data_IF_083994544849
#
_entry.id   IF_083994544849
#
_cell.length_a   1.000
_cell.length_b   1.000
_cell.length_c   1.000
_cell.angle_alpha   90.00
_cell.angle_beta   90.00
_cell.angle_gamma   90.00
#
_symmetry.space_group_name_H-M   'P 1'
#
loop_
_entity.id
_entity.type
_entity.pdbx_description
1 polymer ?
#
# COMPACT_ATOMS: atom_id res chain seq x y z
N UNK A 1 -20.35 -23.19 45.89
CA UNK A 1 -21.08 -22.51 44.97
C UNK A 1 -21.33 -20.90 44.88
N UNK A 2 -20.94 -20.58 43.53
CA UNK A 2 -20.89 -19.59 43.03
C UNK A 2 -20.15 -18.18 43.17
N UNK A 3 -19.38 -17.98 42.28
CA UNK A 3 -18.60 -16.52 41.64
C UNK A 3 -19.61 -15.54 41.63
N UNK A 4 -18.89 -14.66 41.58
CA UNK A 4 -19.52 -12.98 40.98
C UNK A 4 -19.25 -11.73 41.86
N UNK A 5 -18.87 -11.11 41.80
CA UNK A 5 -18.67 -9.83 40.79
C UNK A 5 -16.95 -9.19 41.26
N UNK A 6 -16.21 -9.38 40.39
CA UNK A 6 -14.82 -8.79 40.40
C UNK A 6 -14.79 -7.90 39.04
N UNK A 7 -15.89 -6.91 38.80
CA UNK A 7 -15.24 -5.91 37.72
C UNK A 7 -14.40 -4.98 37.44
N UNK A 8 -13.75 -4.93 36.69
CA UNK A 8 -13.05 -3.96 35.94
C UNK A 8 -13.19 -2.29 36.68
N UNK A 9 -12.21 -2.00 37.53
CA UNK A 9 -11.67 -0.71 36.84
C UNK A 9 -10.63 -0.29 38.11
N UNK A 10 -9.12 -0.56 37.31
CA UNK A 10 -8.06 -0.51 38.43
C UNK A 10 -7.59 0.95 38.19
N UNK A 11 -8.59 1.83 38.73
CA UNK A 11 -8.41 3.33 38.78
C UNK A 11 -7.22 3.98 39.30
N UNK A 12 -6.41 4.24 38.20
CA UNK A 12 -4.59 4.53 38.35
C UNK A 12 -4.59 6.23 38.27
N UNK A 13 -5.07 6.90 39.97
CA UNK A 13 -4.77 8.30 40.45
C UNK A 13 -3.60 8.01 40.32
N UNK A 14 -2.95 8.64 39.42
CA UNK A 14 -1.46 9.66 39.49
C UNK A 14 -1.94 10.95 39.88
N UNK A 15 -1.33 11.58 41.13
CA UNK A 15 -1.76 12.76 41.12
C UNK A 15 -0.95 14.02 39.99
N UNK A 16 -1.45 14.69 39.76
CA UNK A 16 -1.00 15.34 38.38
C UNK A 16 -0.28 16.68 39.38
N UNK A 17 1.40 16.51 39.28
CA UNK A 17 2.47 17.45 40.14
C UNK A 17 2.10 18.07 38.40
N UNK A 18 2.08 19.39 38.09
CA UNK A 18 2.32 20.19 37.06
C UNK A 18 4.01 20.45 37.01
N UNK A 19 4.61 19.40 36.24
CA UNK A 19 5.86 20.25 35.66
C UNK A 19 5.75 20.55 33.91
N UNK A 20 6.19 21.96 34.07
CA UNK A 20 6.41 22.60 33.37
C UNK A 20 6.82 21.79 31.39
N UNK A 21 6.11 21.60 30.65
CA UNK A 21 6.60 21.74 29.12
C UNK A 21 7.67 22.58 29.04
N UNK A 22 8.96 21.93 28.39
CA UNK A 22 9.26 22.67 27.52
C UNK A 22 8.96 21.94 26.25
N UNK A 23 8.06 22.42 25.67
CA UNK A 23 7.55 22.04 24.43
C UNK A 23 8.99 22.65 23.78
N UNK A 24 9.68 21.74 22.57
CA UNK A 24 10.10 22.23 21.46
C UNK A 24 9.34 22.43 20.60
N UNK A 25 9.09 23.68 20.73
CA UNK A 25 8.40 24.61 19.30
C UNK A 25 9.13 24.48 17.70
N UNK A 26 8.23 23.11 17.97
CA UNK A 26 8.60 23.21 15.94
C UNK A 26 7.88 24.24 15.07
N UNK A 27 8.87 25.27 15.01
CA UNK A 27 8.03 26.23 14.28
C UNK A 27 8.10 25.67 12.94
N UNK A 28 6.50 26.28 12.68
CA UNK A 28 5.66 25.43 11.69
C UNK A 28 5.91 26.30 10.73
N UNK A 29 6.48 25.76 9.02
CA UNK A 29 6.63 26.08 8.32
C UNK A 29 5.28 25.01 7.72
N UNK A 30 4.19 25.64 7.13
CA UNK A 30 2.89 24.92 6.75
C UNK A 30 3.67 24.30 5.19
N UNK A 31 4.01 22.72 5.61
CA UNK A 31 4.30 21.94 4.65
C UNK A 31 3.42 20.96 4.04
N UNK A 32 2.84 21.44 2.94
CA UNK A 32 1.79 21.70 2.21
C UNK A 32 1.35 19.79 1.36
N UNK A 33 2.35 19.01 2.58
CA UNK A 33 2.08 17.74 2.33
C UNK A 33 1.41 17.19 3.37
N UNK A 34 -0.39 17.08 2.84
CA UNK A 34 -1.69 17.22 3.97
C UNK A 34 -1.39 15.80 4.33
N UNK A 35 -1.39 15.65 6.02
CA UNK A 35 -0.99 14.42 6.95
C UNK A 35 -1.31 13.43 6.85
N UNK A 36 -2.03 13.08 5.57
CA UNK A 36 -3.31 11.74 5.77
C UNK A 36 -2.92 10.40 4.91
N UNK A 37 -2.00 10.99 3.98
CA UNK A 37 -1.40 10.19 2.64
C UNK A 37 -0.71 9.08 3.11
N UNK A 38 0.33 9.72 3.99
CA UNK A 38 1.60 8.75 4.43
C UNK A 38 0.80 7.22 5.34
N UNK A 39 -0.32 7.28 5.82
CA UNK A 39 -0.66 6.29 6.58
C UNK A 39 -1.88 5.88 5.74
N UNK A 40 -2.20 6.29 4.51
CA UNK A 40 -2.57 5.88 3.68
C UNK A 40 -1.81 4.80 2.58
N UNK A 41 -0.14 4.53 2.67
CA UNK A 41 0.74 3.56 2.48
C UNK A 41 0.73 2.60 3.61
N UNK A 42 0.10 2.53 4.48
CA UNK A 42 0.42 1.62 5.54
C UNK A 42 -1.28 1.17 5.85
N UNK A 43 -2.14 1.26 5.08
CA UNK A 43 -3.30 1.34 5.25
C UNK A 43 -4.02 0.92 4.32
N UNK A 44 -3.33 1.04 3.13
CA UNK A 44 -3.42 -0.19 2.20
C UNK A 44 -2.54 -1.63 2.25
N UNK A 45 -3.65 -2.17 3.31
CA UNK A 45 -3.74 -3.10 3.13
C UNK A 45 -3.91 -3.29 1.87
N UNK A 46 -3.38 -5.02 1.05
CA UNK A 46 -4.25 -5.25 -0.24
C UNK A 46 -5.61 -5.54 -0.76
N UNK A 47 -6.36 -4.63 0.02
CA UNK A 47 -7.47 -4.97 0.07
C UNK A 47 -8.03 -2.93 -0.58
N UNK A 48 -8.03 -2.93 -1.69
CA UNK A 48 -8.90 -1.22 -2.06
C UNK A 48 -8.90 -1.48 -3.19
N UNK A 49 -9.38 -2.23 -3.88
CA UNK A 49 -9.97 -2.44 -5.17
C UNK A 49 -10.24 -3.97 -5.35
N UNK A 50 -11.51 -4.24 -4.93
CA UNK A 50 -12.29 -5.17 -5.51
C UNK A 50 -11.98 -6.85 -5.43
N UNK A 51 -11.70 -7.08 -5.18
CA UNK A 51 -12.07 -8.60 -4.98
C UNK A 51 -13.14 -9.38 -5.05
N UNK A 52 -13.53 -9.10 -6.42
CA UNK A 52 -14.76 -10.19 -6.83
C UNK A 52 -14.04 -11.51 -8.02
N UNK A 53 -14.07 -12.70 -7.07
CA UNK A 53 -14.25 -14.14 -8.09
C UNK A 53 -13.01 -14.23 -8.65
N UNK A 54 -12.51 -14.82 -8.60
CA UNK A 54 -11.63 -16.23 -8.83
C UNK A 54 -12.46 -16.73 -8.22
N UNK A 55 -13.75 -17.27 -9.10
CA UNK A 55 -14.46 -18.97 -8.05
C UNK A 55 -15.65 -19.12 -9.38
N UNK A 56 -15.65 -18.15 -10.43
CA UNK A 56 -16.69 -18.53 -11.36
C UNK A 56 -16.22 -19.47 -13.00
N UNK A 57 -15.29 -19.38 -13.42
CA UNK A 57 -14.87 -19.86 -14.63
C UNK A 57 -14.96 -21.24 -14.90
N UNK A 58 -14.91 -21.93 -13.80
CA UNK A 58 -15.17 -23.85 -14.00
C UNK A 58 -16.35 -24.05 -14.19
N UNK A 59 -17.44 -23.37 -13.33
CA UNK A 59 -18.78 -23.72 -13.40
C UNK A 59 -19.70 -23.14 -15.26
N UNK A 60 -19.22 -22.05 -15.58
CA UNK A 60 -19.70 -21.88 -16.97
C UNK A 60 -19.10 -22.32 -17.62
N UNK A 61 -17.81 -23.15 -17.92
CA UNK A 61 -17.23 -24.03 -18.99
C UNK A 61 -17.87 -25.98 -19.08
N UNK A 62 -18.85 -26.76 -17.87
CA UNK A 62 -19.37 -27.45 -17.61
C UNK A 62 -20.70 -27.04 -18.08
N UNK A 63 -21.08 -26.11 -18.17
CA UNK A 63 -23.21 -25.98 -18.40
C UNK A 63 -22.80 -25.63 -20.18
N UNK A 64 -21.35 -25.68 -20.63
CA UNK A 64 -21.60 -25.52 -21.85
C UNK A 64 -21.43 -26.86 -22.75
N UNK A 65 -20.82 -27.69 -22.09
CA UNK A 65 -20.30 -28.63 -22.74
C UNK A 65 -21.85 -29.73 -22.53
N UNK A 66 -22.57 -29.81 -21.75
CA UNK A 66 -24.19 -30.64 -21.26
C UNK A 66 -25.12 -30.32 -22.83
N UNK A 67 -25.16 -29.16 -23.49
CA UNK A 67 -25.62 -28.61 -24.15
C UNK A 67 -25.52 -29.16 -26.07
N UNK A 68 -24.07 -29.64 -26.02
CA UNK A 68 -24.14 -30.18 -27.80
C UNK A 68 -24.28 -31.31 -27.76
N UNK A 69 -25.02 -32.34 -27.35
CA UNK A 69 -25.26 -33.17 -28.23
C UNK A 69 -26.65 -33.32 -28.97
N UNK A 70 -26.22 -33.39 -30.38
CA UNK A 70 -27.37 -32.99 -31.59
C UNK A 70 -26.90 -34.74 -31.96
N UNK A 71 -28.32 -35.31 -32.53
CA UNK A 71 -27.92 -36.47 -32.55
C UNK A 71 -27.96 -36.82 -33.94
N UNK A 72 -27.39 -37.81 -34.78
CA UNK A 72 -26.81 -37.55 -36.15
C UNK A 72 -28.21 -37.69 -37.23
N UNK A 73 -28.46 -37.18 -38.02
CA UNK A 73 -29.30 -36.79 -39.23
C UNK A 73 -29.08 -37.52 -40.12
N UNK A 74 -29.37 -38.79 -40.64
CA UNK A 74 -29.09 -40.02 -41.51
C UNK A 74 -29.95 -38.83 -42.89
N UNK A 75 -29.23 -38.39 -43.87
CA UNK A 75 -30.01 -38.03 -45.10
C UNK A 75 -29.13 -38.38 -46.02
N UNK A 76 -29.17 -39.46 -46.69
CA UNK A 76 -29.55 -40.13 -48.38
C UNK A 76 -28.31 -39.41 -48.95
N UNK A 77 -27.04 -39.69 -49.43
CA UNK A 77 -26.61 -39.33 -50.80
C UNK A 77 -27.10 -39.36 -51.58
N UNK A 78 -27.69 -38.53 -52.34
CA UNK A 78 -27.87 -38.68 -54.02
C UNK A 78 -27.58 -37.08 -54.82
N UNK A 79 -26.34 -37.27 -55.43
CA UNK A 79 -26.04 -36.56 -56.72
C UNK A 79 -26.64 -35.34 -57.10
N UNK A 80 -25.95 -34.38 -57.43
CA UNK A 80 -25.41 -32.89 -58.47
C UNK A 80 -24.23 -32.62 -58.56
N UNK A 81 -23.10 -32.91 -59.19
CA UNK A 81 -22.66 -32.01 -60.34
C UNK A 81 -21.50 -30.97 -59.55
N UNK A 82 -20.28 -30.98 -60.03
CA UNK A 82 -19.37 -30.29 -59.55
C UNK A 82 -19.26 -28.82 -60.14
N UNK A 83 -18.77 -28.14 -59.38
CA UNK A 83 -17.52 -26.63 -59.98
C UNK A 83 -16.98 -26.51 -58.74
N UNK A 84 -15.85 -26.03 -59.43
CA UNK A 84 -14.74 -25.52 -58.93
C UNK A 84 -14.73 -24.64 -57.55
N UNK A 85 -14.32 -24.37 -56.60
CA UNK A 85 -14.19 -23.53 -55.44
C UNK A 85 -12.52 -23.91 -54.46
N UNK A 86 -11.58 -23.76 -55.32
CA UNK A 86 -10.47 -23.47 -54.51
C UNK A 86 -10.10 -21.76 -54.65
N UNK A 87 -10.55 -20.86 -54.29
CA UNK A 87 -10.07 -19.54 -53.72
C UNK A 87 -11.05 -18.93 -52.72
N UNK A 88 -11.72 -19.44 -52.42
CA UNK A 88 -12.89 -18.62 -51.47
C UNK A 88 -12.85 -18.42 -49.82
N UNK A 89 -11.54 -18.94 -49.47
CA UNK A 89 -11.41 -18.83 -48.48
C UNK A 89 -10.16 -17.88 -47.52
N UNK A 90 -9.51 -17.45 -48.45
CA UNK A 90 -8.82 -16.33 -47.77
C UNK A 90 -9.45 -15.23 -48.02
N UNK A 91 -10.21 -14.63 -48.52
CA UNK A 91 -10.99 -13.21 -48.65
C UNK A 91 -12.09 -12.92 -47.61
N UNK A 92 -12.74 -14.01 -47.15
CA UNK A 92 -14.01 -13.83 -46.14
C UNK A 92 -13.49 -13.45 -45.11
N UNK A 93 -12.10 -14.13 -44.33
CA UNK A 93 -11.33 -14.10 -43.24
C UNK A 93 -10.59 -12.81 -43.17
N UNK A 94 -10.33 -12.29 -44.27
CA UNK A 94 -9.65 -10.89 -44.00
C UNK A 94 -10.57 -9.53 -43.74
N UNK A 95 -11.75 -9.84 -44.99
CA UNK A 95 -12.95 -9.12 -44.52
C UNK A 95 -13.81 -8.98 -43.42
N UNK A 96 -13.62 -9.98 -42.76
CA UNK A 96 -14.07 -9.86 -41.44
C UNK A 96 -13.36 -8.83 -40.15
N UNK A 97 -11.89 -9.59 -40.12
CA UNK A 97 -10.84 -9.11 -39.57
C UNK A 97 -10.55 -7.51 -39.79
N UNK A 98 -10.73 -6.92 -40.84
CA UNK A 98 -10.29 -5.65 -41.31
C UNK A 98 -11.56 -4.87 -40.69
N UNK A 99 -13.16 -4.77 -41.24
CA UNK A 99 -14.31 -4.63 -40.25
C UNK A 99 -14.24 -4.68 -38.65
N UNK A 100 -13.63 -5.98 -37.85
CA UNK A 100 -13.62 -5.59 -36.78
C UNK A 100 -12.67 -4.39 -36.20
N UNK A 101 -11.26 -4.92 -37.00
CA UNK A 101 -10.53 -4.04 -36.56
C UNK A 101 -10.80 -2.14 -37.05
N UNK A 102 -11.39 -1.97 -37.71
CA UNK A 102 -12.39 -0.61 -37.99
C UNK A 102 -13.50 -0.39 -36.89
N UNK A 103 -14.21 -1.39 -36.73
CA UNK A 103 -14.89 -1.09 -35.78
C UNK A 103 -14.24 -0.73 -34.02
N UNK A 104 -13.22 -1.90 -33.92
CA UNK A 104 -12.24 -1.08 -33.17
C UNK A 104 -11.90 0.08 -32.99
N UNK A 105 -11.46 0.78 -33.62
CA UNK A 105 -10.90 1.84 -34.27
C UNK A 105 -11.71 2.69 -33.57
N UNK A 106 -12.93 2.78 -34.43
CA UNK A 106 -14.09 3.48 -33.76
C UNK A 106 -14.60 3.83 -32.37
N UNK A 107 -14.68 2.61 -31.75
CA UNK A 107 -14.86 2.29 -30.47
C UNK A 107 -13.75 3.33 -29.60
N UNK A 108 -12.31 2.97 -29.94
CA UNK A 108 -11.35 3.76 -29.59
C UNK A 108 -11.18 5.11 -29.50
N UNK A 109 -11.54 5.97 -30.76
CA UNK A 109 -11.59 7.47 -30.71
C UNK A 109 -13.05 7.96 -30.15
N UNK A 110 -13.68 7.00 -30.28
CA UNK A 110 -14.82 7.55 -29.00
C UNK A 110 -14.72 8.06 -27.75
N UNK A 111 -13.88 6.71 -26.73
CA UNK A 111 -13.56 6.98 -25.74
C UNK A 111 -12.76 7.95 -25.62
N UNK A 112 -11.41 7.94 -26.40
CA UNK A 112 -10.55 9.17 -26.67
C UNK A 112 -11.45 10.93 -26.50
N UNK A 113 -12.15 10.94 -27.09
CA UNK A 113 -13.56 11.84 -27.36
C UNK A 113 -14.48 12.62 -25.83
N UNK A 114 -14.49 11.20 -25.32
CA UNK A 114 -15.40 11.36 -24.14
C UNK A 114 -14.30 12.05 -23.34
N UNK A 115 -13.11 11.39 -22.91
CA UNK A 115 -12.13 11.81 -22.18
C UNK A 115 -11.49 13.17 -22.15
N UNK A 116 -11.34 13.67 -23.21
CA UNK A 116 -11.34 15.23 -24.41
C UNK A 116 -12.29 15.95 -23.77
N UNK A 117 -13.74 15.40 -23.77
CA UNK A 117 -15.05 16.57 -23.49
C UNK A 117 -14.98 16.46 -22.21
N UNK A 118 -14.50 15.19 -21.51
CA UNK A 118 -14.28 15.11 -19.75
C UNK A 118 -13.66 16.45 -19.22
N UNK A 119 -12.26 16.19 -19.71
CA UNK A 119 -11.27 17.46 -19.34
C UNK A 119 -11.71 18.78 -19.66
N UNK A 120 -12.39 18.93 -20.41
CA UNK A 120 -12.79 20.58 -20.94
C UNK A 120 -13.85 21.15 -20.14
N UNK A 121 -14.92 20.01 -19.51
CA UNK A 121 -15.95 20.58 -18.84
C UNK A 121 -16.19 20.50 -17.03
N UNK A 122 -14.64 19.72 -16.73
CA UNK A 122 -14.70 19.42 -15.66
C UNK A 122 -14.16 21.24 -14.64
N UNK A 123 -14.79 21.24 -13.65
CA UNK A 123 -14.59 22.73 -12.81
C UNK A 123 -12.87 22.01 -12.34
N UNK A 124 -12.45 23.63 -12.90
CA UNK A 124 -10.84 23.63 -11.87
C UNK A 124 -10.61 23.30 -10.45
N UNK A 125 -11.37 23.37 -10.08
CA UNK A 125 -11.21 23.16 -8.26
C UNK A 125 -11.62 21.07 -7.69
N UNK A 126 -11.80 20.68 -9.18
CA UNK A 126 -12.24 19.49 -8.64
C UNK A 126 -10.94 18.53 -8.76
N UNK A 127 -9.86 18.44 -8.40
CA UNK A 127 -8.49 18.18 -8.37
C UNK A 127 -8.47 16.91 -8.83
N UNK A 128 -8.91 15.54 -7.49
CA UNK A 128 -9.39 14.52 -7.61
C UNK A 128 -9.45 14.00 -8.70
N UNK A 129 -10.91 14.42 -9.43
CA UNK A 129 -11.76 14.27 -10.22
C UNK A 129 -10.90 14.18 -11.48
N UNK A 130 -10.37 15.15 -12.07
CA UNK A 130 -9.45 15.48 -12.90
C UNK A 130 -8.48 14.59 -13.19
N UNK A 131 -8.07 13.94 -12.31
CA UNK A 131 -6.55 13.13 -12.13
C UNK A 131 -7.35 11.77 -12.34
N UNK A 132 -8.63 11.21 -12.18
CA UNK A 132 -9.36 10.22 -12.18
C UNK A 132 -9.49 10.06 -13.56
N UNK A 133 -9.46 11.33 -14.86
CA UNK A 133 -9.78 11.48 -15.80
C UNK A 133 -8.39 10.97 -16.77
N UNK A 134 -7.34 11.52 -16.40
CA UNK A 134 -5.85 11.15 -16.84
C UNK A 134 -5.58 10.19 -16.25
N UNK A 135 -6.01 9.50 -14.86
CA UNK A 135 -5.84 7.83 -14.89
C UNK A 135 -6.67 6.60 -16.12
N UNK A 136 -7.99 7.29 -16.13
CA UNK A 136 -8.59 6.48 -17.34
C UNK A 136 -7.98 7.07 -18.66
N UNK A 137 -7.42 7.62 -19.19
CA UNK A 137 -7.05 8.45 -20.33
C UNK A 137 -5.25 7.46 -20.34
N UNK A 138 -4.49 7.32 -19.18
CA UNK A 138 -3.86 7.02 -19.44
C UNK A 138 -3.63 5.39 -19.99
N UNK A 139 -4.88 4.56 -19.01
CA UNK A 139 -5.20 3.34 -19.25
C UNK A 139 -5.58 2.84 -20.17
N UNK A 140 -6.27 3.50 -21.25
CA UNK A 140 -6.78 3.84 -22.60
C UNK A 140 -5.50 4.03 -23.63
N UNK A 141 -5.17 4.77 -23.36
CA UNK A 141 -3.83 5.20 -24.42
C UNK A 141 -2.53 3.53 -24.30
N UNK A 142 -2.27 3.53 -23.02
CA UNK A 142 -1.65 2.09 -22.95
C UNK A 142 -2.08 0.95 -23.20
N UNK A 143 -3.31 0.77 -23.33
CA UNK A 143 -3.83 -0.47 -24.18
C UNK A 143 -4.18 -0.18 -25.41
N UNK A 144 -4.50 1.08 -26.23
CA UNK A 144 -4.51 0.91 -27.58
C UNK A 144 -3.93 1.98 -28.25
N UNK A 145 -2.80 2.71 -27.27
CA UNK A 145 -2.00 3.73 -28.01
C UNK A 145 -1.12 2.67 -29.41
N UNK A 146 -0.46 3.91 -30.13
CA UNK A 146 0.30 2.83 -31.21
C UNK A 146 1.93 4.11 -31.34
N UNK A 147 2.89 3.97 -31.10
CA UNK A 147 3.40 2.91 -29.90
C UNK A 147 2.61 3.35 -28.45
N UNK A 148 2.48 2.22 -27.91
CA UNK A 148 1.59 2.16 -26.43
C UNK A 148 2.50 3.63 -25.77
N UNK A 149 3.81 3.33 -25.58
CA UNK A 149 4.80 4.02 -24.45
C UNK A 149 5.24 5.71 -24.66
N UNK A 150 4.47 5.84 -26.38
CA UNK A 150 4.55 7.12 -26.94
C UNK A 150 3.61 7.66 -26.78
N UNK A 151 2.73 6.85 -26.68
CA UNK A 151 0.64 7.50 -26.71
C UNK A 151 0.84 7.66 -25.09
N UNK A 152 1.21 7.14 -24.05
CA UNK A 152 1.07 7.20 -22.58
C UNK A 152 1.64 8.40 -22.40
N UNK A 153 3.17 8.83 -23.12
CA UNK A 153 3.88 9.88 -22.57
C UNK A 153 3.23 11.20 -23.07
N UNK A 154 2.93 11.41 -24.61
CA UNK A 154 1.88 12.32 -24.73
C UNK A 154 0.94 12.89 -23.72
N UNK A 155 0.42 12.15 -23.34
CA UNK A 155 -0.84 12.36 -22.55
C UNK A 155 -0.24 12.52 -20.86
N UNK A 156 0.62 11.86 -20.49
CA UNK A 156 1.68 12.23 -19.05
C UNK A 156 2.06 13.56 -19.61
N UNK A 157 2.47 14.34 -20.28
CA UNK A 157 3.13 15.60 -20.42
C UNK A 157 2.02 16.52 -20.46
N UNK A 158 0.86 16.17 -21.23
CA UNK A 158 -0.25 16.87 -21.27
C UNK A 158 -0.94 16.75 -19.82
N UNK A 159 -1.10 15.88 -18.87
CA UNK A 159 -1.58 15.79 -17.20
C UNK A 159 -0.48 16.19 -16.95
N UNK A 160 0.83 16.88 -16.82
CA UNK A 160 1.79 17.47 -15.95
C UNK A 160 1.37 19.13 -16.15
N UNK A 161 0.38 20.02 -17.21
CA UNK A 161 0.00 21.09 -17.60
C UNK A 161 -0.87 21.68 -16.45
N UNK A 162 -1.97 20.37 -15.85
CA UNK A 162 -3.42 20.98 -15.21
C UNK A 162 -3.05 20.45 -14.41
N UNK A 163 -2.46 19.32 -13.99
CA UNK A 163 -2.23 18.34 -12.13
C UNK A 163 -0.82 18.39 -11.76
N UNK A 164 -1.09 18.62 -10.33
CA UNK A 164 0.20 18.67 -9.73
C UNK A 164 1.28 17.44 -10.07
N UNK A 165 2.48 17.97 -10.32
CA UNK A 165 3.32 17.14 -11.06
C UNK A 165 3.64 15.87 -10.30
N UNK A 166 3.74 15.85 -9.24
CA UNK A 166 4.00 14.69 -8.02
C UNK A 166 2.82 13.70 -8.26
N UNK A 167 1.63 14.04 -7.91
CA UNK A 167 0.04 13.10 -8.14
C UNK A 167 -0.04 12.38 -9.83
N UNK A 168 0.57 13.08 -10.57
CA UNK A 168 0.69 12.22 -11.95
C UNK A 168 1.20 11.50 -12.13
N UNK A 169 2.48 11.50 -11.31
CA UNK A 169 3.59 10.73 -11.71
C UNK A 169 3.42 9.59 -10.94
N UNK A 170 2.50 9.28 -9.98
CA UNK A 170 2.05 8.53 -9.15
C UNK A 170 1.07 7.66 -9.55
N UNK A 171 -0.17 8.61 -9.83
CA UNK A 171 -1.19 8.07 -11.19
C UNK A 171 -0.39 6.46 -12.17
N UNK A 172 0.25 7.58 -13.29
CA UNK A 172 1.51 6.85 -14.04
C UNK A 172 1.98 5.46 -13.65
N UNK A 173 2.76 6.13 -12.41
CA UNK A 173 3.40 4.83 -11.77
C UNK A 173 2.57 3.41 -11.22
N UNK A 174 1.32 3.76 -10.92
CA UNK A 174 0.41 2.88 -10.59
C UNK A 174 -0.22 2.32 -11.45
N UNK A 175 -0.38 2.65 -13.11
CA UNK A 175 -1.22 2.26 -14.05
C UNK A 175 0.20 1.26 -14.29
N UNK A 176 0.98 1.60 -14.44
CA UNK A 176 2.37 0.21 -15.08
C UNK A 176 2.41 -0.69 -14.43
N UNK A 177 2.14 -0.25 -12.80
CA UNK A 177 2.20 -1.77 -11.43
C UNK A 177 1.14 -2.10 -12.05
N UNK A 178 -0.22 -1.56 -12.18
CA UNK A 178 -1.06 -2.57 -12.66
C UNK A 178 -1.16 -3.38 -13.44
N UNK A 179 -0.58 -3.27 -14.95
CA UNK A 179 -0.17 -3.38 -16.15
C UNK A 179 0.83 -4.50 -16.03
N UNK A 180 1.55 -4.49 -15.14
CA UNK A 180 3.26 -5.36 -15.09
C UNK A 180 3.77 -4.94 -15.36
N UNK A 181 3.99 -3.62 -15.91
CA UNK A 181 5.49 -3.24 -17.49
C UNK A 181 6.22 -2.47 -15.82
N UNK A 182 7.08 -3.97 -15.08
CA UNK A 182 7.79 -3.30 -14.46
C UNK A 182 9.31 -2.99 -14.78
N UNK A 183 9.53 -2.84 -15.94
CA UNK A 183 10.10 -2.18 -16.98
C UNK A 183 10.51 -0.66 -16.42
N UNK A 184 9.31 -0.01 -17.17
CA UNK A 184 8.91 1.27 -17.20
C UNK A 184 8.38 1.65 -15.63
N UNK A 185 7.88 1.02 -14.90
CA UNK A 185 7.90 1.55 -13.39
C UNK A 185 9.43 1.78 -12.99
N UNK A 186 10.28 1.29 -12.96
CA UNK A 186 11.51 1.11 -12.22
C UNK A 186 12.08 2.28 -12.84
N UNK A 187 11.92 2.27 -14.29
CA UNK A 187 12.30 3.96 -14.71
C UNK A 187 12.18 5.28 -14.42
N UNK A 188 10.58 5.37 -14.65
CA UNK A 188 9.70 6.24 -13.61
C UNK A 188 10.34 6.50 -12.38
N UNK A 189 10.17 5.61 -11.73
CA UNK A 189 10.58 5.78 -10.03
C UNK A 189 11.66 6.39 -9.83
N UNK A 190 13.05 5.79 -10.66
CA UNK A 190 14.29 6.20 -10.69
C UNK A 190 14.11 7.92 -11.20
N UNK A 191 13.48 8.26 -12.38
CA UNK A 191 13.13 9.53 -12.61
C UNK A 191 12.79 10.45 -11.14
N UNK A 192 11.21 9.53 -10.74
CA UNK A 192 11.11 10.18 -9.68
C UNK A 192 11.91 10.46 -8.50
N UNK A 193 12.29 9.62 -8.12
CA UNK A 193 13.52 10.05 -6.81
C UNK A 193 14.90 10.64 -6.86
N UNK A 194 14.91 10.85 -8.43
CA UNK A 194 15.80 12.39 -8.44
C UNK A 194 14.79 13.58 -8.61
N UNK A 195 13.77 13.66 -9.25
CA UNK A 195 12.62 15.07 -9.29
C UNK A 195 12.27 14.94 -7.87
N UNK A 196 11.54 14.53 -7.26
CA UNK A 196 10.82 14.88 -5.98
C UNK A 196 11.96 13.90 -5.20
N UNK A 197 13.35 13.99 -4.73
CA UNK A 197 14.21 13.55 -3.62
C UNK A 197 13.91 13.85 -2.28
N UNK A 198 13.32 14.96 -2.03
CA UNK A 198 12.64 15.43 -0.90
C UNK A 198 10.98 14.99 -0.09
N UNK A 199 10.59 13.85 -1.06
CA UNK A 199 9.37 13.21 -0.73
C UNK A 199 9.50 11.86 -0.06
N UNK A 200 9.53 11.69 1.17
CA UNK A 200 9.27 10.58 1.62
C UNK A 200 8.67 9.53 1.11
N UNK A 201 7.24 9.94 0.47
CA UNK A 201 6.34 9.09 -0.18
C UNK A 201 7.28 8.32 -1.69
N UNK A 202 8.05 9.09 -2.22
CA UNK A 202 8.62 8.23 -3.56
C UNK A 202 9.61 7.61 -2.89
N UNK A 203 10.57 7.81 -1.79
CA UNK A 203 11.43 6.82 -1.57
C UNK A 203 10.93 5.56 -0.73
N UNK A 204 9.93 5.81 -0.33
CA UNK A 204 8.76 4.37 0.69
C UNK A 204 8.14 3.79 -0.71
N UNK A 205 8.50 4.44 -1.65
CA UNK A 205 7.42 3.87 -3.04
C UNK A 205 8.65 2.70 -3.78
N UNK A 206 9.72 3.37 -3.78
CA UNK A 206 10.72 2.71 -4.12
C UNK A 206 11.17 1.45 -3.25
N UNK A 207 11.29 1.37 -2.03
CA UNK A 207 11.90 0.33 -1.18
C UNK A 207 10.87 -0.76 -0.91
N UNK A 208 9.20 -0.18 -1.65
CA UNK A 208 8.43 -1.39 -1.12
C UNK A 208 8.55 -1.52 -2.53
N UNK A 209 8.66 -1.48 -3.79
CA UNK A 209 8.76 -2.02 -5.01
C UNK A 209 9.94 -2.85 -4.85
N UNK A 210 11.56 -2.71 -4.57
CA UNK A 210 12.95 -3.83 -4.11
C UNK A 210 12.25 -4.71 -3.24
N UNK A 211 11.40 -4.88 -2.11
CA UNK A 211 11.09 -5.57 -1.61
C UNK A 211 9.88 -6.60 -2.10
N UNK A 212 9.49 -5.61 -2.52
CA UNK A 212 7.92 -6.85 -3.89
C UNK A 212 9.07 -7.80 -4.77
N UNK A 213 9.58 -7.13 -5.32
CA UNK A 213 10.62 -7.61 -6.07
C UNK A 213 11.54 -8.43 -5.65
N UNK A 214 11.52 -8.89 -4.50
CA UNK A 214 12.48 -9.87 -3.69
C UNK A 214 14.19 -9.42 -3.73
N UNK A 215 14.55 -8.33 -4.20
CA UNK A 215 16.14 -7.51 -4.21
C UNK A 215 16.92 -7.31 -3.23
N UNK A 216 17.68 -7.41 -3.21
CA UNK A 216 18.41 -6.70 -2.47
C UNK A 216 18.70 -5.15 -2.70
N UNK A 217 19.18 -4.70 -1.97
CA UNK A 217 19.76 -3.18 -2.09
C UNK A 217 18.41 -2.26 -0.96
N UNK A 218 17.78 -2.14 -0.22
CA UNK A 218 16.83 -1.58 0.69
C UNK A 218 18.01 -0.54 1.22
N UNK A 219 19.15 -1.32 1.97
CA UNK A 219 19.94 -0.50 3.08
C UNK A 219 20.40 0.93 1.97
N UNK A 220 21.17 0.55 0.89
CA UNK A 220 21.50 1.61 -0.08
C UNK A 220 20.30 2.52 -0.08
N UNK A 221 19.27 2.46 -0.55
CA UNK A 221 18.01 3.48 -1.18
C UNK A 221 18.09 3.94 0.57
N UNK A 222 17.53 3.64 1.72
CA UNK A 222 17.36 4.29 2.79
C UNK A 222 18.41 4.82 3.11
N UNK A 223 19.88 4.70 3.03
CA UNK A 223 20.87 5.61 3.46
C UNK A 223 20.86 6.91 2.01
N UNK A 224 20.45 6.81 0.78
CA UNK A 224 20.65 7.58 0.11
C UNK A 224 19.32 8.51 -0.01
N UNK A 225 18.43 7.90 0.71
CA UNK A 225 16.85 8.71 0.83
C UNK A 225 17.36 9.82 1.91
N UNK A 226 17.84 9.15 3.31
CA UNK A 226 18.70 10.15 4.62
C UNK A 226 19.54 11.41 4.17
N UNK A 227 20.22 11.29 3.40
CA UNK A 227 20.82 12.09 2.60
C UNK A 227 20.37 13.47 1.89
N UNK A 228 18.75 13.12 0.74
CA UNK A 228 18.01 13.67 0.41
C UNK A 228 16.78 14.32 1.50
N UNK A 229 16.19 13.56 2.28
CA UNK A 229 15.05 14.17 3.08
C UNK A 229 15.44 15.12 4.12
N UNK A 230 14.60 16.22 4.20
CA UNK A 230 15.16 17.11 5.91
C UNK A 230 15.16 16.29 7.05
N UNK A 231 15.63 16.61 7.99
CA UNK A 231 15.70 15.91 9.09
C UNK A 231 14.54 15.96 10.17
N UNK A 232 14.03 16.45 10.13
CA UNK A 232 12.76 16.11 10.74
C UNK A 232 11.71 14.94 10.40
N UNK A 233 11.86 14.59 8.61
CA UNK A 233 11.14 13.44 8.35
C UNK A 233 12.28 12.44 8.39
N UNK A 234 13.46 12.38 9.23
CA UNK A 234 14.11 10.97 9.02
C UNK A 234 13.33 10.01 9.97
N UNK A 235 13.02 10.02 11.34
CA UNK A 235 12.47 9.45 12.05
C UNK A 235 11.21 8.68 11.14
N UNK A 236 10.34 9.18 10.77
CA UNK A 236 8.70 8.99 9.91
C UNK A 236 9.51 7.62 8.97
N UNK A 237 10.45 8.45 8.23
CA UNK A 237 10.69 7.28 7.12
C UNK A 237 11.27 6.21 7.47
N UNK A 238 12.44 6.35 8.15
CA UNK A 238 12.55 5.09 8.88
C UNK A 238 12.00 4.39 9.47
N UNK A 239 11.23 4.52 10.35
CA UNK A 239 9.96 3.61 10.97
C UNK A 239 9.39 3.17 10.05
N UNK A 240 8.59 4.32 9.14
CA UNK A 240 7.88 3.34 7.41
C UNK A 240 8.47 2.36 6.53
N UNK A 241 10.04 2.55 6.55
CA UNK A 241 10.58 1.87 6.03
C UNK A 241 10.81 0.35 6.40
N UNK A 242 10.94 0.33 7.93
CA UNK A 242 11.02 -0.55 9.01
C UNK A 242 9.47 -1.68 8.95
N UNK A 243 8.59 -0.81 9.13
CA UNK A 243 7.20 -1.46 8.91
C UNK A 243 7.58 -1.99 7.22
N UNK A 244 7.94 -1.76 6.24
CA UNK A 244 7.55 -2.36 4.82
C UNK A 244 8.79 -3.22 4.89
N UNK A 245 9.94 -3.56 6.02
CA UNK A 245 10.62 -4.95 5.81
C UNK A 245 9.94 -5.85 6.81
N UNK A 246 9.30 -5.12 7.56
CA UNK A 246 8.42 -6.11 8.78
C UNK A 246 7.11 -6.96 8.05
N UNK A 247 6.79 -6.27 6.79
CA UNK A 247 5.28 -6.61 5.96
C UNK A 247 6.01 -7.53 4.64
N UNK A 248 7.01 -6.95 4.32
CA UNK A 248 7.44 -7.62 2.91
C UNK A 248 8.50 -8.04 2.47
N UNK A 249 9.49 -7.64 3.29
CA UNK A 249 10.77 -8.00 3.59
C UNK A 249 11.66 -8.97 4.55
N UNK A 250 12.51 -8.79 5.54
CA UNK A 250 12.96 -9.75 6.47
C UNK A 250 13.17 -9.02 7.65
N UNK A 251 12.47 -9.31 8.62
CA UNK A 251 12.00 -8.53 9.65
C UNK A 251 13.28 -8.44 10.79
N UNK A 252 14.23 -8.63 10.40
CA UNK A 252 15.77 -8.65 11.42
C UNK A 252 16.43 -7.07 10.64
N UNK A 253 15.43 -7.28 9.65
CA UNK A 253 16.01 -5.26 8.66
C UNK A 253 14.98 -4.54 9.54
N UNK A 254 13.95 -5.07 9.51
CA UNK A 254 13.11 -4.11 10.13
C UNK A 254 13.49 -4.11 11.55
N UNK A 255 13.85 -4.39 12.11
CA UNK A 255 14.10 -4.73 13.81
C UNK A 255 15.31 -4.05 14.20
N UNK A 256 16.45 -4.09 12.89
CA UNK A 256 17.77 -3.06 13.00
C UNK A 256 17.38 -1.48 12.53
N UNK A 257 16.65 -1.25 11.69
CA UNK A 257 15.68 0.26 11.71
C UNK A 257 15.43 0.38 13.14
N UNK A 258 14.39 -0.51 13.77
CA UNK A 258 14.00 0.12 14.85
C UNK A 258 14.57 0.43 16.05
N UNK A 259 16.05 -0.32 16.17
CA UNK A 259 17.01 -0.21 17.03
C UNK A 259 17.69 0.64 16.79
N UNK A 260 17.99 0.87 15.14
CA UNK A 260 18.86 2.58 15.26
C UNK A 260 18.16 3.19 15.68
N UNK A 261 17.10 3.66 15.30
CA UNK A 261 16.51 4.90 15.85
C UNK A 261 15.97 5.23 17.59
N UNK A 262 15.48 4.22 17.96
CA UNK A 262 15.28 3.80 19.61
C UNK A 262 16.67 4.13 20.01
N UNK A 263 18.07 3.44 19.73
CA UNK A 263 19.21 4.05 20.21
C UNK A 263 18.98 5.44 20.29
N UNK A 264 19.11 6.52 19.24
CA UNK A 264 18.91 7.93 19.25
C UNK A 264 17.91 8.36 19.81
N UNK A 265 16.62 8.27 20.12
CA UNK A 265 15.30 8.22 20.27
C UNK A 265 14.43 7.31 21.75
N UNK A 266 15.24 7.25 22.80
CA UNK A 266 15.22 6.28 23.42
C UNK A 266 13.38 6.23 24.30
N UNK A 267 13.41 7.68 24.43
CA UNK A 267 11.82 8.30 24.88
C UNK A 267 10.44 8.06 24.44
N UNK A 268 10.70 7.97 22.88
CA UNK A 268 10.05 8.02 21.60
C UNK A 268 8.89 6.99 22.00
N UNK A 269 7.56 6.94 22.70
CA UNK A 269 6.96 6.19 23.41
C UNK A 269 6.02 5.34 21.78
N UNK A 270 5.75 6.11 20.77
CA UNK A 270 5.60 6.34 19.32
C UNK A 270 6.06 4.98 18.95
N UNK A 271 7.46 5.29 18.53
CA UNK A 271 8.13 3.94 17.87
C UNK A 271 8.16 2.79 19.01
N UNK A 272 8.28 2.77 19.74
CA UNK A 272 7.90 1.58 21.11
C UNK A 272 7.21 0.90 20.81
N UNK A 273 5.74 0.91 20.51
CA UNK A 273 4.48 0.73 20.51
C UNK A 273 4.55 0.19 18.44
N UNK A 274 4.76 0.86 17.99
CA UNK A 274 4.89 0.80 16.34
C UNK A 274 5.79 -0.77 16.20
N UNK A 275 6.93 -0.44 17.07
CA UNK A 275 7.59 -1.99 16.74
C UNK A 275 7.13 -3.07 17.60
N UNK A 276 6.31 -3.10 18.32
CA UNK A 276 6.00 -3.91 19.79
C UNK A 276 4.54 -4.34 18.64
N UNK A 277 4.07 -3.74 18.24
CA UNK A 277 2.96 -3.93 17.27
C UNK A 277 3.47 -4.78 16.18
N UNK A 278 4.46 -4.76 15.61
CA UNK A 278 5.25 -5.36 14.56
C UNK A 278 5.45 -6.84 14.75
N UNK A 279 6.41 -6.56 16.14
CA UNK A 279 6.46 -8.02 16.53
C UNK A 279 5.23 -8.76 17.00
N UNK A 280 4.03 -7.79 17.68
CA UNK A 280 3.40 -8.80 18.07
C UNK A 280 2.69 -9.43 16.94
N UNK A 281 2.35 -9.09 15.43
CA UNK A 281 1.95 -9.43 14.19
C UNK A 281 3.31 -10.88 14.00
N UNK A 282 4.47 -10.82 13.99
CA UNK A 282 5.10 -11.78 13.97
C UNK A 282 4.82 -12.97 14.74
N UNK A 283 4.35 -12.93 16.09
CA UNK A 283 3.81 -14.21 17.15
C UNK A 283 5.35 -14.47 17.81
N UNK A 284 6.06 -13.78 17.94
CA UNK A 284 7.28 -14.93 18.79
C UNK A 284 7.25 -13.96 19.92
N UNK A 285 6.65 -14.90 21.13
CA UNK A 285 6.42 -14.53 22.15
C UNK A 285 7.95 -14.31 23.04
N UNK A 286 8.73 -15.14 23.11
CA UNK A 286 9.94 -14.43 23.74
C UNK A 286 10.76 -13.37 23.44
N UNK A 287 10.53 -13.21 21.91
CA UNK A 287 10.91 -11.51 21.68
C UNK A 287 9.88 -10.12 21.95
N UNK A 288 8.46 -10.82 21.54
CA UNK A 288 7.61 -9.83 22.15
C UNK A 288 8.02 -9.30 24.02
N UNK A 289 7.98 -10.28 24.85
CA UNK A 289 8.11 -10.15 25.92
C UNK A 289 9.41 -9.43 26.68
N UNK A 290 10.53 -9.87 25.46
CA UNK A 290 11.80 -9.58 25.97
C UNK A 290 12.04 -7.69 25.26
N UNK A 291 11.08 -7.41 24.57
CA UNK A 291 11.19 -5.90 23.86
C UNK A 291 10.22 -4.98 24.67
N UNK A 292 9.09 -5.76 25.05
CA UNK A 292 8.23 -5.23 26.37
C UNK A 292 8.88 -4.80 27.86
N UNK A 293 9.76 -6.07 28.66
CA UNK A 293 10.72 -6.13 29.39
C UNK A 293 11.72 -4.65 29.33
N UNK A 294 12.01 -4.60 27.80
CA UNK A 294 13.31 -3.66 27.43
C UNK A 294 12.40 -1.94 27.64
N UNK A 295 11.18 -2.05 27.17
CA UNK A 295 10.66 -0.72 27.21
C UNK A 295 10.02 -0.35 28.59
N UNK A 296 9.81 -1.46 29.57
CA UNK A 296 9.23 -0.70 30.89
C UNK A 296 10.22 -0.19 31.90
N UNK A 297 11.50 -0.86 31.20
CA UNK A 297 12.85 -0.43 31.96
C UNK A 297 13.46 0.48 31.72
N UNK A 298 12.90 1.45 30.82
CA UNK A 298 13.62 3.04 30.70
C UNK A 298 12.93 4.09 31.79
N UNK A 299 13.70 5.06 31.75
CA UNK A 299 13.38 6.52 32.84
C UNK A 299 12.15 6.88 31.41
N UNK A 300 10.96 6.96 31.93
CA UNK A 300 10.00 8.02 31.24
C UNK A 300 9.18 8.50 32.32
N UNK A 301 8.28 9.92 31.67
CA UNK A 301 7.06 9.97 32.44
C UNK A 301 5.88 9.38 32.98
N UNK A 302 5.63 9.02 34.20
CA UNK A 302 4.58 8.49 34.33
C UNK A 302 3.40 8.20 33.31
N UNK A 303 3.00 9.08 32.67
CA UNK A 303 2.11 9.18 31.39
C UNK A 303 2.36 8.09 30.49
N UNK A 304 3.56 8.42 30.29
CA UNK A 304 4.33 7.53 29.09
C UNK A 304 4.60 5.84 29.27
N UNK A 305 4.89 5.51 30.57
CA UNK A 305 5.13 4.68 31.16
C UNK A 305 3.59 3.87 31.62
N UNK A 306 2.59 4.52 31.62
CA UNK A 306 1.03 3.97 31.67
C UNK A 306 0.48 3.40 30.85
N UNK A 307 0.85 4.12 28.91
CA UNK A 307 0.58 3.80 28.07
C UNK A 307 1.45 1.95 27.76
N UNK A 308 2.82 2.53 27.94
CA UNK A 308 3.43 0.96 27.92
C UNK A 308 2.84 -0.31 28.63
N UNK A 309 2.79 -0.09 30.06
CA UNK A 309 2.21 -0.97 30.79
C UNK A 309 0.99 -1.66 30.43
N UNK A 310 -0.06 -0.48 30.06
CA UNK A 310 -1.50 -0.89 29.79
C UNK A 310 -1.04 -1.82 28.05
N UNK A 311 -0.46 -1.82 27.27
CA UNK A 311 -0.20 -1.99 26.70
C UNK A 311 0.35 -3.74 26.66
N UNK A 312 1.25 -3.99 27.51
CA UNK A 312 1.36 -4.96 27.79
C UNK A 312 1.06 -6.11 28.94
N UNK A 313 -0.01 -5.25 29.76
CA UNK A 313 -1.01 -5.77 30.61
C UNK A 313 -1.82 -6.35 29.19
N UNK A 314 -2.53 -5.53 27.93
CA UNK A 314 -3.70 -6.17 27.04
C UNK A 314 -2.87 -7.37 26.14
N UNK A 315 -1.47 -7.07 26.04
CA UNK A 315 -1.23 -8.56 25.01
C UNK A 315 -0.90 -9.45 26.12
N UNK A 316 -1.11 -9.60 27.39
CA UNK A 316 -0.84 -10.99 28.37
C UNK A 316 -2.11 -11.37 28.88
N UNK A 317 -2.93 -10.26 28.71
CA UNK A 317 -4.72 -10.89 28.83
C UNK A 317 -4.93 -11.26 27.34
N UNK A 318 -4.22 -11.15 26.76
CA UNK A 318 -4.55 -11.84 24.92
C UNK A 318 -3.99 -13.25 24.72
N UNK A 319 -3.17 -13.29 25.79
CA UNK A 319 -2.58 -14.81 26.04
C UNK A 319 -2.58 -15.82 26.76
N UNK A 320 -3.57 -15.05 27.75
CA UNK A 320 -4.05 -16.05 28.91
C UNK A 320 -3.74 -16.38 30.09
N UNK A 321 -2.58 -15.66 30.24
CA UNK A 321 -1.32 -16.02 31.13
C UNK A 321 -1.35 -15.03 32.70
N UNK A 322 -2.16 -15.86 33.36
CA UNK A 322 -2.38 -15.52 34.85
C UNK A 322 -1.53 -15.06 35.74
N UNK A 323 -0.12 -16.00 35.73
CA UNK A 323 0.54 -15.17 36.26
C UNK A 323 1.54 -14.20 35.65
N UNK A 324 1.78 -13.64 34.67
CA UNK A 324 2.38 -12.87 34.05
C UNK A 324 1.97 -11.89 33.76
N UNK A 325 0.12 -11.69 33.81
CA UNK A 325 -0.38 -10.75 34.22
C UNK A 325 0.12 -9.97 35.34
N UNK A 326 -0.40 -10.73 36.21
CA UNK A 326 0.54 -10.11 37.83
C UNK A 326 1.41 -10.12 37.88
N UNK A 327 2.75 -10.50 37.31
CA UNK A 327 3.95 -10.12 37.17
C UNK A 327 3.58 -9.06 36.75
N UNK A 328 3.28 -8.22 35.45
CA UNK A 328 3.06 -7.10 34.68
C UNK A 328 2.76 -6.17 36.05
N UNK A 329 1.54 -6.25 36.50
CA UNK A 329 0.74 -5.35 37.32
C UNK A 329 1.61 -5.47 38.77
N UNK A 330 2.86 -5.87 39.30
CA UNK A 330 3.39 -5.98 40.23
C UNK A 330 4.44 -4.90 39.93
N UNK A 331 5.52 -5.12 38.58
CA UNK A 331 6.34 -4.24 37.79
C UNK A 331 5.96 -2.59 37.93
N UNK A 332 4.39 -2.44 37.09
CA UNK A 332 3.98 -1.18 37.37
C UNK A 332 4.00 -0.98 38.62
N UNK A 333 3.28 -1.16 39.81
CA UNK A 333 3.18 -0.97 40.69
C UNK A 333 4.48 -0.36 41.56
N UNK A 334 5.87 -1.21 41.71
CA UNK A 334 6.81 -0.94 41.51
C UNK A 334 7.48 0.15 41.00
N UNK A 335 7.14 0.66 39.94
CA UNK A 335 7.12 1.55 39.12
C UNK A 335 7.04 2.99 39.70
N UNK A 336 5.66 2.55 40.04
CA UNK A 336 4.75 4.15 40.46
C UNK A 336 5.58 4.41 42.08
N UNK A 337 5.69 3.32 43.08
CA UNK A 337 6.22 3.47 44.41
C UNK A 337 7.55 4.18 44.33
N UNK A 338 8.65 3.86 43.12
CA UNK A 338 10.22 3.95 42.93
C UNK A 338 9.62 5.56 42.06
N UNK A 339 9.03 6.29 41.53
CA UNK A 339 8.33 6.96 40.91
C UNK A 339 7.90 8.65 41.81
N UNK A 340 6.92 8.15 43.25
CA UNK A 340 7.01 8.63 44.51
C UNK A 340 8.17 8.89 45.59
N UNK A 341 9.28 8.85 45.49
CA UNK A 341 10.32 8.84 46.63
C UNK A 341 11.35 9.40 45.91
#
# INVERSE_FOLDING_TARGET
>A
MKNSYFTDDIDFQITEQEESDEDIEETGVADDDADDEARSILLTDSTGMDIEYRSGVSDVLAQAESRASIPPLDVTLDDIEHSDMENFISENQENNEVTAIDEKSKRQAKKKAKEERALRTINIREETEKLNIWVAYFNLENQYGNPPEEAVQKVFQRALQYCDPRKVHFALLGMYERTEQHKLAEELLDKMSKKFKHSCKVWLRRVLVLLTQQQDGVQPVVNRALLCLPRHKHVKFISQAAILEFKSGVPDRGRSMFEGVLREYPKRTDLWSTYLDQEIRLGDEDVIRALFERAISLSLPPKKMKFLFKKYLDYEKSRGDEERIESVKRKAMDYVESTLT
#
